data_IF_555542328283
#
_entry.id   IF_555542328283
#
_cell.length_a   1.000
_cell.length_b   1.000
_cell.length_c   1.000
_cell.angle_alpha   90.00
_cell.angle_beta   90.00
_cell.angle_gamma   90.00
#
_symmetry.space_group_name_H-M   'P 1'
#
loop_
_entity.id
_entity.type
_entity.pdbx_description
1 polymer ?
#
# COMPACT_ATOMS: atom_id res chain seq x y z
N UNK A 1 -12.16 -7.98 5.85
CA UNK A 1 -12.05 -6.55 4.64
C UNK A 1 -12.08 -6.91 3.47
N UNK A 2 -12.18 -6.53 2.06
CA UNK A 2 -11.94 -6.69 1.07
C UNK A 2 -10.75 -5.39 0.31
N UNK A 3 -9.37 -5.87 0.29
CA UNK A 3 -8.49 -5.19 -0.20
C UNK A 3 -9.16 -4.17 -1.30
N UNK A 4 -9.76 -5.21 -2.48
CA UNK A 4 -10.57 -4.58 -3.89
C UNK A 4 -11.78 -2.88 -3.74
N UNK A 5 -11.98 -2.80 -2.26
CA UNK A 5 -13.10 -1.99 -1.80
C UNK A 5 -12.75 -0.77 -0.98
N UNK A 6 -13.10 0.36 -1.10
CA UNK A 6 -12.31 1.54 -0.62
C UNK A 6 -13.26 1.29 0.95
N UNK A 7 -12.35 1.92 1.82
CA UNK A 7 -12.96 1.33 3.28
C UNK A 7 -12.88 3.05 4.02
N UNK A 8 -13.72 3.25 4.80
CA UNK A 8 -13.81 4.64 5.46
C UNK A 8 -12.51 5.73 5.86
N UNK A 9 -11.55 4.97 6.30
CA UNK A 9 -10.15 5.48 6.11
C UNK A 9 -9.37 5.26 4.19
N UNK A 10 -8.84 4.37 4.61
CA UNK A 10 -7.87 3.92 3.35
C UNK A 10 -8.70 3.55 1.65
N UNK A 11 -8.13 3.94 0.82
CA UNK A 11 -8.50 3.88 -0.19
C UNK A 11 -8.22 2.03 -0.54
N UNK A 12 -8.97 1.55 -1.57
CA UNK A 12 -8.94 0.34 -2.28
C UNK A 12 -7.26 -0.09 -2.68
N UNK A 13 -6.64 -0.79 -2.23
CA UNK A 13 -5.34 -1.16 -2.57
C UNK A 13 -5.18 -2.61 -3.41
N UNK A 14 -5.98 -3.47 -3.52
CA UNK A 14 -5.84 -4.36 -4.86
C UNK A 14 -4.90 -4.04 -6.13
N UNK A 15 -4.20 -4.62 -6.80
CA UNK A 15 -3.77 -4.22 -7.85
C UNK A 15 -2.45 -3.57 -7.48
N UNK A 16 -1.98 -2.97 -6.24
CA UNK A 16 -0.94 -1.75 -5.87
C UNK A 16 0.94 -2.64 -6.10
N UNK A 17 1.48 -2.14 -6.82
CA UNK A 17 2.82 -2.07 -7.35
C UNK A 17 4.05 -2.50 -6.43
N UNK A 18 4.51 -3.16 -6.48
CA UNK A 18 5.80 -3.74 -5.02
C UNK A 18 6.55 -2.21 -5.06
N UNK A 19 6.89 -1.11 -6.00
CA UNK A 19 7.93 -0.09 -5.30
C UNK A 19 6.32 0.63 -4.63
N UNK A 20 5.17 0.64 -4.97
CA UNK A 20 4.52 1.53 -4.10
C UNK A 20 4.34 1.04 -2.59
N UNK A 21 4.21 -0.21 -2.72
CA UNK A 21 4.25 -1.26 -0.97
C UNK A 21 5.40 -0.55 -0.59
N UNK A 22 6.81 -0.88 -1.06
CA UNK A 22 7.62 -0.68 0.03
C UNK A 22 8.07 0.53 0.21
N UNK A 23 7.58 1.41 -1.02
CA UNK A 23 7.58 3.41 -0.45
C UNK A 23 6.51 3.51 0.69
N UNK A 24 5.13 2.91 0.98
CA UNK A 24 4.56 3.00 1.74
C UNK A 24 4.79 2.17 2.92
N UNK A 25 5.20 1.05 3.06
CA UNK A 25 5.21 0.06 4.04
C UNK A 25 6.63 0.41 4.86
N UNK A 26 7.78 1.37 3.96
CA UNK A 26 8.87 1.05 4.28
C UNK A 26 9.09 2.48 5.16
N UNK A 27 8.39 3.64 4.46
CA UNK A 27 8.82 5.02 4.49
C UNK A 27 7.39 6.02 4.99
N UNK A 28 6.64 5.02 5.01
CA UNK A 28 5.14 5.85 4.42
C UNK A 28 4.79 6.88 3.50
N UNK A 29 5.57 6.72 2.30
CA UNK A 29 5.73 7.83 1.53
C UNK A 29 5.25 7.11 -0.06
N UNK A 30 4.89 7.97 -0.85
CA UNK A 30 5.07 7.73 -2.10
C UNK A 30 6.23 7.78 -3.05
N UNK A 31 6.03 6.69 -4.20
CA UNK A 31 7.47 6.78 -5.40
C UNK A 31 6.92 8.35 -6.03
N UNK A 32 8.13 8.25 -6.70
CA UNK A 32 8.27 9.68 -7.72
C UNK A 32 7.05 9.59 -8.94
N UNK A 33 6.18 10.75 -8.81
CA UNK A 33 5.36 10.79 -9.64
C UNK A 33 4.25 9.99 -9.53
N UNK A 34 3.79 9.33 -8.37
CA UNK A 34 2.59 8.71 -7.92
C UNK A 34 2.15 9.31 -7.32
N UNK A 35 0.40 10.18 -7.95
CA UNK A 35 -0.85 10.41 -7.67
C UNK A 35 -1.31 9.76 -6.48
N UNK A 36 -1.72 10.15 -5.20
CA UNK A 36 -2.41 9.46 -4.08
C UNK A 36 -3.78 9.31 -3.79
N UNK A 37 -4.12 8.46 -3.85
CA UNK A 37 -5.52 8.12 -4.80
C UNK A 37 -6.92 9.17 -3.52
N UNK A 38 -5.93 9.08 -1.77
CA UNK A 38 -6.75 10.14 -1.22
C UNK A 38 -5.98 10.88 -0.47
N UNK A 39 -6.24 12.57 -0.09
CA UNK A 39 -5.08 13.04 0.47
C UNK A 39 -4.89 13.16 1.99
N UNK A 40 -5.56 12.27 2.60
CA UNK A 40 -5.08 11.82 4.30
C UNK A 40 -4.07 11.21 4.20
N UNK A 41 -2.90 11.49 5.11
CA UNK A 41 -1.73 10.60 5.74
C UNK A 41 -1.61 9.71 6.46
N UNK A 42 -2.82 9.40 6.87
CA UNK A 42 -2.99 8.48 7.96
C UNK A 42 -2.06 6.83 8.99
N UNK A 43 -1.50 6.22 7.55
CA UNK A 43 -0.89 5.46 7.27
C UNK A 43 0.43 5.51 7.69
N UNK A 44 1.32 5.07 8.47
CA UNK A 44 2.33 4.88 9.45
C UNK A 44 3.31 4.07 8.75
N UNK A 45 4.63 4.32 8.56
CA UNK A 45 5.71 3.35 8.07
C UNK A 45 5.64 2.06 9.23
N UNK A 46 5.98 1.01 8.50
CA UNK A 46 5.74 -0.57 9.31
C UNK A 46 6.84 -1.47 9.01
N UNK A 47 8.42 -0.85 9.04
CA UNK A 47 9.63 -1.63 8.37
C UNK A 47 9.95 -2.97 9.04
N UNK A 48 9.28 -3.04 9.99
CA UNK A 48 9.23 -4.85 10.74
C UNK A 48 8.80 -5.81 9.74
N UNK A 49 7.48 -5.13 8.59
CA UNK A 49 7.25 -5.87 7.53
C UNK A 49 8.00 -6.07 6.08
N UNK A 50 8.79 -5.71 6.51
CA UNK A 50 10.23 -5.49 5.08
C UNK A 50 10.19 -6.98 4.15
N UNK A 51 10.50 -8.16 5.36
CA UNK A 51 10.57 -9.55 4.34
C UNK A 51 9.51 -10.00 4.09
N UNK A 52 8.07 -9.51 4.59
CA UNK A 52 7.15 -9.67 4.10
C UNK A 52 6.19 -9.22 2.76
N UNK A 53 6.58 -7.73 2.41
CA UNK A 53 6.63 -7.21 1.05
C UNK A 53 6.26 -7.54 -0.06
N UNK A 54 6.79 -9.05 -0.50
CA UNK A 54 6.56 -9.93 -1.64
C UNK A 54 5.34 -10.51 -1.28
N UNK A 55 5.01 -11.28 -0.19
CA UNK A 55 3.57 -11.92 -0.04
C UNK A 55 3.12 -11.24 -0.03
N UNK A 56 2.43 -9.70 0.42
CA UNK A 56 1.92 -8.74 0.12
C UNK A 56 1.25 -8.42 -0.93
N UNK A 57 2.42 -8.29 -1.92
CA UNK A 57 2.28 -7.68 -3.18
C UNK A 57 1.54 -8.78 -4.17
N UNK A 58 2.33 -10.21 -3.88
CA UNK A 58 1.06 -11.39 -4.52
C UNK A 58 -0.23 -11.29 -4.08
N UNK A 59 -0.66 -11.77 -3.03
CA UNK A 59 -1.70 -11.30 -2.37
C UNK A 59 -2.56 -10.21 -3.18
N UNK A 60 -1.99 -8.72 -3.29
CA UNK A 60 -3.40 -7.98 -3.61
C UNK A 60 -2.88 -8.03 -5.72
N UNK A 61 -1.81 -8.30 -5.97
CA UNK A 61 -2.28 -9.02 -7.24
C UNK A 61 -3.09 -10.12 -7.86
N UNK A 62 -3.96 -10.70 -6.75
CA UNK A 62 -4.58 -11.91 -6.71
C UNK A 62 -5.70 -11.78 -6.64
N UNK A 63 -6.33 -10.42 -6.59
CA UNK A 63 -7.50 -9.92 -5.93
C UNK A 63 -8.03 -9.18 -7.27
#
# INVERSE_FOLDING_TARGET
MNPAIDGALGPAVAGSSLELLEARVMRGEYPPGYEPKRGSRVMIALPHLAPRIPELAAYLQSL
#
